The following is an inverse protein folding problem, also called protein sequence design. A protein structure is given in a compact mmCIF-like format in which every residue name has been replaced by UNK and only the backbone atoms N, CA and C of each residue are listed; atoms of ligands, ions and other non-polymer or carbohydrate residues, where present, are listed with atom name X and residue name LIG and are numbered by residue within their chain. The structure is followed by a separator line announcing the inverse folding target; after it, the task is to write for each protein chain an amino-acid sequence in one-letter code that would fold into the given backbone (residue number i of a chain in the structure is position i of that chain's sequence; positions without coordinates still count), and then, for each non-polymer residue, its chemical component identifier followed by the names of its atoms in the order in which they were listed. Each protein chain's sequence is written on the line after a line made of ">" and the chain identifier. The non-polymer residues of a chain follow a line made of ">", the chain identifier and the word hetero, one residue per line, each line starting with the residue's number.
data_IF_383434056976
#
_entry.id   IF_383434056976
#
_cell.length_a   1.000
_cell.length_b   1.000
_cell.length_c   1.000
_cell.angle_alpha   90.00
_cell.angle_beta   90.00
_cell.angle_gamma   90.00
#
_symmetry.space_group_name_H-M   'P 1'
#
loop_
_entity.id
_entity.type
_entity.pdbx_description
1 polymer ?
#
# COMPACT_ATOMS: atom_id res chain seq x y z
N UNK A 1 13.84 -5.07 -26.61
CA UNK A 1 12.60 -5.45 -25.68
C UNK A 1 12.59 -5.41 -24.98
N UNK A 2 12.29 -4.51 -23.47
CA UNK A 2 12.42 -4.58 -22.54
C UNK A 2 10.97 -4.70 -21.59
N UNK A 3 11.69 -4.75 -20.13
CA UNK A 3 10.43 -4.92 -19.28
C UNK A 3 10.17 -3.28 -19.06
N UNK A 4 9.01 -2.91 -18.68
CA UNK A 4 8.43 -1.72 -17.81
C UNK A 4 9.64 -1.36 -16.56
N UNK A 5 9.92 -2.46 -15.91
CA UNK A 5 10.61 -2.23 -15.14
C UNK A 5 11.98 -1.37 -15.45
N UNK A 6 12.64 -2.00 -16.28
CA UNK A 6 14.05 -1.82 -17.15
C UNK A 6 14.48 -0.25 -17.74
N UNK A 7 12.99 -0.10 -18.13
CA UNK A 7 12.98 0.93 -19.59
C UNK A 7 13.35 2.24 -18.47
N UNK A 8 13.51 3.37 -19.55
CA UNK A 8 13.83 4.77 -19.13
C UNK A 8 12.54 4.90 -19.17
N UNK A 9 12.40 6.37 -18.22
CA UNK A 9 11.04 7.37 -18.54
C UNK A 9 10.72 7.70 -19.94
N UNK A 10 9.74 7.57 -20.17
CA UNK A 10 9.20 8.38 -21.82
C UNK A 10 8.23 7.27 -22.31
N UNK A 11 8.26 7.28 -23.87
CA UNK A 11 7.18 7.08 -24.03
C UNK A 11 7.21 5.78 -24.48
N UNK A 12 6.40 4.81 -23.92
CA UNK A 12 6.44 3.05 -23.87
C UNK A 12 5.19 2.70 -24.86
N UNK A 13 5.69 1.82 -25.60
CA UNK A 13 4.66 0.99 -26.25
C UNK A 13 4.66 -0.44 -25.88
N UNK A 14 3.65 -0.82 -25.42
CA UNK A 14 3.46 -2.39 -24.82
C UNK A 14 3.39 -3.58 -25.72
N UNK A 15 3.97 -4.34 -25.63
CA UNK A 15 4.28 -5.37 -27.12
C UNK A 15 3.64 -6.58 -25.98
N UNK A 16 3.75 -6.72 -25.00
CA UNK A 16 3.21 -8.20 -24.19
C UNK A 16 3.17 -7.87 -22.92
N UNK A 17 1.97 -8.52 -21.90
CA UNK A 17 1.71 -8.40 -20.80
C UNK A 17 1.22 -9.77 -20.25
N UNK A 18 2.45 -10.31 -19.35
CA UNK A 18 2.13 -11.74 -19.02
C UNK A 18 1.72 -12.07 -17.60
N UNK A 19 0.99 -12.74 -17.48
CA UNK A 19 -0.17 -13.66 -16.63
C UNK A 19 -1.37 -12.78 -16.62
N UNK A 20 -2.28 -14.10 -17.34
CA UNK A 20 -3.95 -13.07 -17.56
C UNK A 20 -4.62 -12.65 -16.15
N UNK A 21 -4.11 -12.59 -15.15
CA UNK A 21 -4.95 -11.43 -13.93
C UNK A 21 -4.33 -10.21 -14.52
N UNK A 22 -3.11 -10.09 -14.40
CA UNK A 22 -2.42 -8.98 -14.83
C UNK A 22 -3.00 -7.99 -16.37
N UNK A 23 -3.14 -9.31 -17.51
CA UNK A 23 -3.49 -8.78 -18.90
C UNK A 23 -4.82 -8.24 -18.65
N UNK A 24 -5.66 -9.31 -18.23
CA UNK A 24 -7.31 -8.43 -17.89
C UNK A 24 -7.52 -7.31 -17.58
N UNK A 25 -6.36 -7.12 -15.89
CA UNK A 25 -6.71 -5.71 -15.62
C UNK A 25 -6.16 -4.38 -16.22
N UNK A 26 -5.29 -4.67 -17.12
CA UNK A 26 -4.81 -3.55 -18.08
C UNK A 26 -5.85 -3.21 -19.23
N UNK A 27 -6.42 -4.57 -19.38
CA UNK A 27 -7.22 -4.52 -20.46
C UNK A 27 -8.44 -3.94 -20.34
N UNK A 28 -8.80 -3.68 -18.64
CA UNK A 28 -10.67 -3.03 -17.91
C UNK A 28 -10.03 -1.57 -17.62
N UNK A 29 -8.52 -1.34 -17.99
CA UNK A 29 -8.05 -0.05 -17.85
C UNK A 29 -7.86 0.95 -19.69
N UNK A 30 -8.09 -0.09 -20.70
CA UNK A 30 -7.46 0.40 -21.94
C UNK A 30 -6.24 0.04 -22.17
N UNK A 31 -5.30 -0.38 -21.42
CA UNK A 31 -4.10 -0.68 -21.76
C UNK A 31 -4.01 -2.32 -21.80
N UNK A 32 -3.33 -1.98 -23.38
CA UNK A 32 -3.59 -3.47 -24.34
C UNK A 32 -2.47 -3.34 -24.88
N UNK A 33 -1.86 -4.45 -25.41
CA UNK A 33 -0.51 -4.63 -26.51
C UNK A 33 -1.01 -4.00 -27.59
N UNK A 34 -0.30 -3.20 -27.78
CA UNK A 34 -0.13 -1.64 -29.04
C UNK A 34 -0.40 -0.68 -28.60
N UNK A 35 -1.09 -0.25 -27.11
CA UNK A 35 -1.15 0.85 -26.76
C UNK A 35 0.23 1.62 -26.38
N UNK A 36 0.14 3.09 -26.63
CA UNK A 36 1.69 3.55 -25.97
C UNK A 36 1.23 4.26 -24.83
N UNK A 37 2.19 3.80 -23.42
CA UNK A 37 1.84 4.80 -22.22
C UNK A 37 3.18 5.43 -21.86
N UNK A 38 3.13 6.44 -21.24
CA UNK A 38 4.06 7.38 -20.70
C UNK A 38 4.51 6.77 -19.42
N UNK A 39 5.96 5.83 -18.98
CA UNK A 39 6.52 6.06 -18.05
C UNK A 39 7.27 6.99 -17.29
N UNK A 40 6.25 7.76 -16.29
CA UNK A 40 7.10 8.72 -15.43
C UNK A 40 8.46 8.29 -14.62
N UNK A 41 9.15 9.18 -14.51
CA UNK A 41 10.42 9.24 -13.73
C UNK A 41 9.67 9.41 -12.37
N UNK A 42 10.11 8.69 -11.18
CA UNK A 42 9.46 8.56 -9.91
C UNK A 42 10.54 9.24 -9.52
N UNK A 43 10.42 10.66 -9.14
CA UNK A 43 11.68 11.55 -8.51
C UNK A 43 11.49 11.63 -7.17
N UNK A 44 11.92 10.55 -6.31
CA UNK A 44 12.71 10.35 -5.02
C UNK A 44 12.64 9.19 -4.68
N UNK A 45 14.16 8.83 -3.42
CA UNK A 45 14.16 7.76 -2.56
C UNK A 45 13.49 7.35 -1.64
N UNK A 46 12.03 8.00 -1.36
CA UNK A 46 10.57 8.20 -0.44
C UNK A 46 9.98 6.95 -1.51
N UNK A 47 10.05 6.27 -2.05
CA UNK A 47 8.80 5.81 -3.16
C UNK A 47 7.98 4.91 -2.47
N UNK A 48 7.51 5.22 -1.74
CA UNK A 48 5.86 4.18 -1.03
C UNK A 48 4.72 5.65 -1.09
N UNK A 49 3.90 5.46 -1.48
CA UNK A 49 2.83 6.32 -1.27
C UNK A 49 3.00 6.53 0.13
N UNK A 50 2.37 7.56 1.04
CA UNK A 50 2.61 7.77 2.46
C UNK A 50 1.81 7.00 2.98
N UNK A 51 1.33 6.31 3.99
CA UNK A 51 0.88 5.85 5.01
C UNK A 51 -0.80 6.79 4.70
N UNK A 52 -1.59 6.35 4.67
CA UNK A 52 -3.01 7.02 4.72
C UNK A 52 -4.27 6.15 5.63
N UNK A 53 -4.93 7.24 6.24
CA UNK A 53 -5.78 7.04 7.62
C UNK A 53 -7.32 6.78 6.87
N UNK A 54 -7.83 5.83 6.77
CA UNK A 54 -8.79 5.60 6.29
C UNK A 54 -10.25 5.35 6.63
N UNK A 55 -11.71 5.70 6.60
CA UNK A 55 -12.51 5.50 7.37
C UNK A 55 -13.66 4.41 6.09
N UNK A 56 -14.20 3.16 6.73
CA UNK A 56 -15.13 2.86 6.11
C UNK A 56 -16.12 2.50 7.00
N UNK A 57 -17.43 1.86 6.43
CA UNK A 57 -18.76 1.62 7.52
C UNK A 57 -18.26 0.94 8.80
N UNK A 58 -17.56 0.18 8.68
CA UNK A 58 -17.11 -0.85 9.84
C UNK A 58 -16.44 -0.01 10.58
N UNK A 59 -15.40 0.35 10.10
CA UNK A 59 -14.28 1.38 10.78
C UNK A 59 -13.23 2.01 10.28
N UNK A 60 -12.10 2.64 11.39
CA UNK A 60 -11.39 3.69 10.76
C UNK A 60 -9.85 2.84 10.86
N UNK A 61 -9.22 3.26 10.30
CA UNK A 61 -7.50 2.48 10.31
C UNK A 61 -6.99 3.25 9.52
N UNK A 62 -5.03 2.66 9.70
CA UNK A 62 -4.21 3.28 8.91
C UNK A 62 -4.20 2.25 7.53
N UNK A 63 -3.93 2.61 6.40
CA UNK A 63 -3.16 1.47 5.03
C UNK A 63 -1.75 2.31 5.30
N UNK A 64 -0.87 1.43 5.35
CA UNK A 64 0.83 1.01 4.63
C UNK A 64 0.33 1.84 3.26
N UNK A 65 1.32 2.52 2.35
CA UNK A 65 1.90 3.25 1.16
C UNK A 65 1.33 1.97 -0.18
N UNK A 66 2.08 0.94 0.49
CA UNK A 66 1.84 -0.52 -0.78
C UNK A 66 0.74 -0.78 -0.68
N UNK A 67 0.07 -0.97 0.45
CA UNK A 67 -1.00 -1.30 0.52
C UNK A 67 -2.35 -0.38 -0.58
N UNK A 68 -2.16 0.82 -0.15
CA UNK A 68 -3.36 1.77 -0.66
C UNK A 68 -3.29 1.94 -2.49
N UNK A 69 -1.59 1.93 -2.84
CA UNK A 69 -1.71 1.97 -3.92
C UNK A 69 -2.62 0.56 -5.05
N UNK A 70 -2.54 -0.28 -4.03
CA UNK A 70 -3.47 -1.33 -4.45
C UNK A 70 -4.38 -1.88 -4.74
N UNK A 71 -5.13 -0.63 -4.09
CA UNK A 71 -6.65 -0.31 -3.78
C UNK A 71 -7.03 0.33 -5.19
N UNK A 72 -8.13 0.02 -5.78
CA UNK A 72 -8.66 0.70 -6.78
C UNK A 72 -10.29 0.99 -6.59
N UNK A 73 -10.46 2.31 -6.93
CA UNK A 73 -11.58 3.03 -6.55
C UNK A 73 -11.89 3.66 -7.34
N UNK A 74 -13.07 3.65 -8.14
CA UNK A 74 -14.16 4.64 -8.48
C UNK A 74 -14.47 5.90 -7.73
N UNK A 75 -13.75 7.30 -8.57
CA UNK A 75 -14.05 8.59 -8.11
C UNK A 75 -14.49 8.99 -8.82
N UNK A 76 -15.38 9.96 -8.91
CA UNK A 76 -15.61 11.15 -9.93
C UNK A 76 -15.77 10.68 -11.35
N UNK A 77 -16.40 9.48 -11.81
CA UNK A 77 -16.38 8.59 -13.34
C UNK A 77 -15.00 8.26 -13.48
N UNK A 78 -14.15 8.48 -12.59
CA UNK A 78 -12.85 7.73 -12.95
C UNK A 78 -12.01 6.56 -12.45
N UNK A 79 -11.63 5.72 -12.92
CA UNK A 79 -10.58 4.77 -11.85
C UNK A 79 -9.40 5.34 -11.10
N UNK A 80 -8.90 5.41 -10.61
CA UNK A 80 -7.62 5.91 -9.76
C UNK A 80 -7.22 4.67 -8.55
N UNK A 81 -5.76 4.72 -7.78
CA UNK A 81 -5.40 3.95 -6.52
C UNK A 81 -6.08 5.20 -5.18
N UNK A 82 -6.65 4.17 -4.09
CA UNK A 82 -6.63 5.02 -3.03
C UNK A 82 -5.87 5.62 -2.46
N UNK A 83 -4.75 5.72 -3.01
CA UNK A 83 -3.72 6.44 -2.44
C UNK A 83 -3.27 7.88 -3.07
N UNK A 84 -4.44 7.62 -4.35
CA UNK A 84 -4.08 9.06 -4.96
C UNK A 84 -5.40 9.67 -4.94
N UNK A 85 -6.47 9.45 -3.93
CA UNK A 85 -7.66 10.29 -3.28
C UNK A 85 -7.35 11.99 -2.89
N UNK A 86 -7.93 12.69 -2.60
CA UNK A 86 -8.03 13.99 -1.83
C UNK A 86 -8.26 13.29 -0.39
N UNK A 87 -7.73 14.25 0.30
CA UNK A 87 -8.12 14.13 1.99
C UNK A 87 -9.62 14.81 1.95
N UNK A 88 -10.36 13.68 2.97
CA UNK A 88 -12.32 13.73 2.79
C UNK A 88 -12.57 13.30 1.79
N UNK A 89 -11.72 12.40 0.01
CA UNK A 89 -12.84 12.22 -0.12
C UNK A 89 -13.28 10.40 -0.28
N UNK A 90 -14.46 10.13 -0.96
CA UNK A 90 -14.41 8.97 -0.78
C UNK A 90 -14.79 8.35 -2.03
N UNK A 91 -14.33 6.92 -1.98
CA UNK A 91 -14.02 6.21 -3.49
C UNK A 91 -14.90 4.80 -3.21
N UNK A 92 -15.13 4.44 -3.85
CA UNK A 92 -16.00 3.13 -4.32
C UNK A 92 -14.85 2.10 -4.58
N UNK A 93 -14.66 0.96 -3.91
CA UNK A 93 -13.81 -0.07 -4.32
C UNK A 93 -14.20 -0.71 -5.50
N UNK A 94 -13.14 -1.00 -6.69
CA UNK A 94 -13.57 -1.39 -7.91
C UNK A 94 -12.88 -3.06 -7.90
N UNK A 95 -11.67 -2.84 -7.27
CA UNK A 95 -10.79 -4.24 -7.68
C UNK A 95 -9.46 -3.77 -6.29
N UNK A 96 -9.21 -5.22 -6.52
CA UNK A 96 -7.86 -5.27 -5.20
C UNK A 96 -6.72 -6.05 -5.93
N UNK A 97 -5.60 -5.77 -6.20
CA UNK A 97 -4.88 -6.18 -6.76
C UNK A 97 -3.38 -7.08 -6.16
N UNK A 98 -4.20 -6.86 -5.03
CA UNK A 98 -3.19 -7.48 -4.24
C UNK A 98 -2.98 -9.24 -3.83
N UNK A 99 -2.59 -10.15 -3.25
CA UNK A 99 -2.45 -11.40 -3.27
C UNK A 99 -3.48 -11.44 -2.39
N UNK A 100 -3.97 -13.39 -1.90
CA UNK A 100 -5.05 -13.48 -0.82
C UNK A 100 -4.00 -12.45 0.48
N UNK A 101 -3.16 -12.88 0.92
CA UNK A 101 -2.52 -11.72 2.32
C UNK A 101 -2.97 -10.31 2.48
N UNK A 102 -2.79 -9.67 1.03
CA UNK A 102 -3.49 -8.22 1.04
C UNK A 102 -4.73 -8.07 1.11
N UNK A 103 -5.69 -8.76 0.44
CA UNK A 103 -6.74 -9.20 0.30
C UNK A 103 -7.65 -8.93 1.98
N UNK A 104 -7.31 -10.07 2.25
CA UNK A 104 -7.14 -10.55 3.86
C UNK A 104 -7.62 -9.25 4.93
N UNK A 105 -5.96 -8.73 4.69
CA UNK A 105 -5.59 -7.68 5.43
C UNK A 105 -6.13 -6.24 5.33
N UNK A 106 -7.02 -5.97 4.30
CA UNK A 106 -7.31 -5.01 3.91
C UNK A 106 -9.04 -4.82 4.81
N UNK A 107 -9.72 -6.41 4.05
CA UNK A 107 -11.07 -6.89 4.58
C UNK A 107 -11.11 -6.80 6.26
N UNK A 108 -9.99 -6.75 7.13
CA UNK A 108 -10.10 -6.15 8.47
C UNK A 108 -10.85 -5.05 8.87
N UNK A 109 -10.54 -3.82 7.79
CA UNK A 109 -10.57 -2.14 7.83
C UNK A 109 -12.39 -2.51 7.23
N UNK A 110 -12.99 -3.23 6.67
CA UNK A 110 -13.70 -3.63 6.50
C UNK A 110 -13.75 -2.86 4.36
N UNK A 111 -12.74 -3.07 3.75
CA UNK A 111 -12.31 -2.72 2.65
C UNK A 111 -12.11 -3.89 1.70
N UNK A 112 -13.68 -3.95 0.81
CA UNK A 112 -14.16 -4.85 -0.08
C UNK A 112 -14.58 -4.15 -1.63
N UNK A 113 -14.35 -5.18 -2.60
CA UNK A 113 -14.97 -4.72 -4.03
C UNK A 113 -16.68 -4.30 -3.41
N UNK A 114 -17.23 -2.85 -4.07
CA UNK A 114 -18.08 -3.04 -3.94
C UNK A 114 -18.60 -1.55 -2.70
N UNK A 115 -17.43 -1.74 -1.80
CA UNK A 115 -17.42 -0.65 -0.48
C UNK A 115 -17.03 0.36 -0.97
N UNK A 116 -17.61 1.50 0.27
CA UNK A 116 -16.95 2.73 0.10
C UNK A 116 -15.84 3.08 0.67
N UNK A 117 -14.73 4.06 0.94
CA UNK A 117 -13.92 4.11 1.72
C UNK A 117 -13.48 5.51 1.17
N UNK A 118 -13.42 6.07 2.64
CA UNK A 118 -12.64 7.36 2.74
C UNK A 118 -11.28 7.68 3.36
N UNK A 119 -10.59 8.69 2.00
CA UNK A 119 -9.16 8.75 2.73
C UNK A 119 -9.43 9.92 3.43
N UNK A 120 -9.18 9.67 5.11
CA UNK A 120 -9.19 10.95 5.87
C UNK A 120 -7.86 12.29 6.25
N UNK A 121 -6.70 11.43 6.43
CA UNK A 121 -5.78 12.22 5.67
C UNK A 121 -4.57 11.12 5.28
N UNK A 122 -3.43 11.71 4.91
CA UNK A 122 -2.13 11.28 4.86
C UNK A 122 -0.99 11.20 5.80
N UNK A 123 -0.73 10.40 6.98
CA UNK A 123 0.41 10.00 7.53
C UNK A 123 1.89 11.15 7.35
N UNK A 124 2.45 12.04 7.97
CA UNK A 124 4.12 12.17 7.86
C UNK A 124 4.32 11.33 8.29
N UNK A 125 5.86 10.57 7.48
CA UNK A 125 6.89 9.86 8.18
C UNK A 125 7.00 9.61 9.32
N UNK A 126 6.41 8.49 9.97
CA UNK A 126 6.53 9.00 11.72
C UNK A 126 6.43 7.44 12.19
N UNK A 127 7.02 7.41 13.13
CA UNK A 127 7.50 5.74 13.94
C UNK A 127 6.56 5.70 15.33
N UNK A 128 5.96 4.82 15.32
CA UNK A 128 5.39 4.34 16.97
C UNK A 128 6.41 3.54 17.77
N UNK A 129 7.08 4.26 18.61
CA UNK A 129 8.16 4.05 19.69
C UNK A 129 7.23 2.72 20.69
N UNK A 130 7.72 1.64 20.75
CA UNK A 130 7.02 0.78 21.46
C UNK A 130 7.46 -0.02 22.42
N UNK A 131 7.78 -0.78 23.11
CA UNK A 131 8.14 -1.65 24.27
C UNK A 131 7.45 -2.76 23.62
N UNK A 132 8.61 -3.90 23.55
CA UNK A 132 7.82 -5.42 23.36
C UNK A 132 8.89 -5.97 24.24
N UNK A 133 8.40 -6.90 24.82
CA UNK A 133 9.27 -7.67 26.06
C UNK A 133 10.53 -6.80 26.69
N UNK A 134 9.97 -5.88 27.31
CA UNK A 134 10.99 -4.91 27.92
C UNK A 134 11.93 -4.36 26.91
N UNK A 135 12.23 -4.43 25.39
CA UNK A 135 12.97 -3.70 25.02
C UNK A 135 12.40 -2.54 23.86
N UNK A 136 12.83 -1.27 23.93
CA UNK A 136 12.56 -0.25 23.01
C UNK A 136 12.71 -0.16 21.66
N UNK A 137 11.71 -0.28 20.97
CA UNK A 137 11.71 -0.74 18.97
C UNK A 137 11.08 0.89 18.55
N UNK A 138 11.27 1.06 17.67
CA UNK A 138 10.95 2.10 16.64
C UNK A 138 9.83 1.01 15.50
N UNK A 139 9.00 1.63 15.17
CA UNK A 139 7.97 0.53 14.01
C UNK A 139 7.32 1.67 13.05
N UNK A 140 7.82 1.44 11.91
CA UNK A 140 7.41 2.98 11.33
C UNK A 140 5.53 2.74 10.44
N UNK A 141 4.89 3.62 10.34
CA UNK A 141 3.77 3.54 10.47
C UNK A 141 2.64 2.40 9.54
N UNK A 142 3.42 2.64 8.33
CA UNK A 142 2.89 1.24 7.62
C UNK A 142 3.24 -0.50 7.99
N UNK A 143 3.94 -0.42 8.85
CA UNK A 143 4.50 -1.80 9.56
C UNK A 143 3.47 -2.09 10.90
N UNK A 144 3.45 -0.85 11.82
CA UNK A 144 2.35 -0.26 12.88
C UNK A 144 0.97 -1.01 12.04
N UNK A 145 0.70 -0.52 10.93
CA UNK A 145 -0.56 -0.61 10.57
C UNK A 145 -0.64 -2.12 10.36
N UNK A 146 -0.13 -2.96 10.52
CA UNK A 146 -0.39 -4.54 9.96
C UNK A 146 -0.68 -5.09 11.93
N UNK A 147 -0.34 -4.44 12.77
CA UNK A 147 -0.32 -5.20 13.89
C UNK A 147 -1.49 -5.31 14.36
N UNK A 148 -2.26 -6.39 14.74
CA UNK A 148 -3.43 -6.31 15.07
C UNK A 148 -3.43 -6.79 16.42
N UNK A 149 -5.01 -6.34 17.21
CA UNK A 149 -5.04 -7.06 18.45
C UNK A 149 -6.58 -6.71 18.76
N UNK A 150 -6.58 -7.20 20.06
CA UNK A 150 -8.02 -6.84 20.54
C UNK A 150 -7.97 -6.26 22.07
N UNK A 151 -8.93 -4.86 21.83
CA UNK A 151 -9.37 -4.00 23.22
C UNK A 151 -10.80 -4.11 23.16
N UNK A 152 -11.49 -4.32 24.52
CA UNK A 152 -12.99 -4.28 24.60
C UNK A 152 -13.58 -5.45 23.73
N UNK A 153 -13.46 -6.63 23.47
CA UNK A 153 -13.78 -7.45 22.41
C UNK A 153 -13.82 -6.94 20.65
N UNK A 154 -13.07 -5.54 20.69
CA UNK A 154 -12.88 -4.99 19.30
C UNK A 154 -11.56 -5.02 18.45
N UNK A 155 -11.54 -5.29 17.32
CA UNK A 155 -10.00 -5.42 16.80
C UNK A 155 -9.40 -3.96 16.35
N UNK A 156 -8.23 -4.03 16.79
CA UNK A 156 -7.55 -2.86 16.93
C UNK A 156 -6.11 -2.74 15.92
N UNK A 157 -5.96 -2.05 15.28
CA UNK A 157 -4.44 -1.70 14.87
C UNK A 157 -3.42 -1.12 16.37
N UNK A 158 -2.47 -1.22 15.88
CA UNK A 158 -1.29 -0.47 16.83
C UNK A 158 -1.28 0.86 16.86
N UNK A 159 -1.84 1.55 15.51
CA UNK A 159 -2.10 2.53 15.06
C UNK A 159 -2.97 3.50 15.30
N UNK A 160 -3.90 2.90 16.41
CA UNK A 160 -4.74 3.66 17.05
C UNK A 160 -4.88 3.50 18.57
N UNK A 161 -3.52 2.92 19.16
CA UNK A 161 -3.68 3.46 20.38
C UNK A 161 -2.72 4.43 20.78
N UNK A 162 -3.13 5.50 21.72
CA UNK A 162 -2.35 6.16 22.42
C UNK A 162 -1.44 6.21 23.44
N UNK A 163 -0.15 6.87 23.11
CA UNK A 163 0.41 6.70 24.71
C UNK A 163 0.04 6.62 25.75
N UNK A 164 1.03 5.17 26.81
CA UNK A 164 0.39 4.42 27.40
C UNK A 164 -0.17 3.26 27.76
N UNK A 165 -0.77 3.33 26.04
CA UNK A 165 -1.61 1.64 25.82
C UNK A 165 -0.77 0.72 25.48
N UNK A 166 -1.58 0.07 26.06
CA UNK A 166 -0.97 -1.69 25.58
C UNK A 166 -1.89 -2.33 25.17
N UNK A 167 -1.37 -3.71 23.86
CA UNK A 167 -2.12 -4.25 23.35
C UNK A 167 -1.33 -5.58 23.09
N UNK A 168 -2.06 -6.92 23.21
CA UNK A 168 -1.52 -8.13 23.21
C UNK A 168 -1.63 -8.62 21.88
N UNK A 169 -0.71 -8.66 20.77
CA UNK A 169 -0.69 -8.59 19.21
C UNK A 169 -1.48 -10.07 19.61
N UNK A 170 -2.56 -10.23 18.76
CA UNK A 170 -3.95 -11.26 18.14
C UNK A 170 -2.97 -11.62 16.67
N UNK A 171 -2.56 -11.01 15.71
CA UNK A 171 -1.92 -11.42 15.04
C UNK A 171 -1.66 -9.92 14.03
N UNK A 172 -0.27 -10.81 12.56
CA UNK A 172 0.00 -9.98 12.00
C UNK A 172 -0.57 -9.95 10.71
N UNK A 173 -1.24 -8.98 10.15
CA UNK A 173 -2.29 -8.78 9.02
C UNK A 173 -1.22 -8.30 7.63
N UNK A 174 -0.30 -8.83 7.21
CA UNK A 174 0.63 -8.77 6.10
C UNK A 174 0.86 -10.37 5.54
N UNK A 175 1.74 -10.50 4.59
CA UNK A 175 2.63 -11.64 3.61
C UNK A 175 3.98 -12.09 4.88
N UNK A 176 4.09 -12.91 4.02
CA UNK A 176 5.35 -13.42 4.53
C UNK A 176 6.74 -12.60 5.16
N UNK A 177 6.82 -11.73 4.08
CA UNK A 177 8.04 -10.53 4.21
C UNK A 177 7.80 -10.11 5.77
N UNK A 178 6.49 -9.48 5.48
CA UNK A 178 5.69 -8.43 6.56
C UNK A 178 5.87 -9.11 8.29
N UNK A 179 5.91 -10.11 8.29
CA UNK A 179 5.60 -11.20 9.06
C UNK A 179 7.04 -11.67 9.86
N UNK A 180 7.90 -12.03 8.86
CA UNK A 180 9.05 -12.45 9.23
C UNK A 180 9.94 -10.89 9.57
N UNK A 181 9.68 -10.03 9.10
CA UNK A 181 10.18 -8.07 9.59
C UNK A 181 9.82 -7.92 10.60
N UNK A 182 8.45 -8.24 11.20
CA UNK A 182 7.76 -7.99 12.11
C UNK A 182 8.23 -8.65 13.77
N UNK A 183 8.45 -9.71 13.23
CA UNK A 183 9.28 -11.21 13.99
C UNK A 183 10.88 -10.29 14.94
N UNK A 184 11.37 -10.24 13.67
CA UNK A 184 13.00 -9.85 14.37
C UNK A 184 12.88 -8.50 14.81
N UNK A 185 12.18 -7.65 14.90
CA UNK A 185 11.56 -6.67 15.92
C UNK A 185 10.98 -7.31 17.40
N UNK A 186 10.56 -8.72 17.65
CA UNK A 186 10.20 -9.19 18.63
C UNK A 186 8.49 -8.99 18.23
N UNK A 187 8.19 -8.64 17.40
CA UNK A 187 6.57 -8.90 17.66
C UNK A 187 6.41 -9.65 17.01
N UNK A 188 5.16 -10.76 17.84
CA UNK A 188 4.53 -12.24 17.13
C UNK A 188 3.30 -11.46 18.05
N UNK A 189 2.47 -12.66 17.72
CA UNK A 189 1.04 -13.16 17.90
C UNK A 189 1.29 -13.71 19.36
N UNK A 190 0.66 -13.33 20.39
CA UNK A 190 0.55 -13.22 21.97
C UNK A 190 1.88 -12.23 22.49
N UNK A 191 2.46 -11.00 21.72
CA UNK A 191 3.43 -9.98 22.12
C UNK A 191 2.67 -9.12 23.03
N UNK A 192 3.33 -8.58 24.00
CA UNK A 192 2.55 -7.58 25.06
C UNK A 192 3.58 -6.16 24.11
N UNK A 193 2.38 -5.45 23.35
CA UNK A 193 3.07 -4.33 22.88
C UNK A 193 2.12 -3.13 24.06
N UNK A 194 3.66 -2.31 24.44
CA UNK A 194 3.28 -0.79 24.78
C UNK A 194 3.46 0.18 24.13
N UNK A 195 2.53 1.31 23.88
CA UNK A 195 2.84 2.52 23.13
C UNK A 195 3.77 3.56 23.89
N UNK A 196 4.90 3.80 23.91
CA UNK A 196 5.94 5.16 24.14
C UNK A 196 5.19 6.32 23.56
N UNK A 197 5.07 6.55 22.28
CA UNK A 197 4.81 7.00 21.57
C UNK A 197 4.87 7.16 20.28
N UNK A 198 4.69 8.60 19.54
CA UNK A 198 5.21 8.75 17.89
C UNK A 198 6.03 9.68 17.84
N UNK A 199 7.11 9.10 16.96
CA UNK A 199 8.02 10.37 17.03
C UNK A 199 8.43 10.58 15.45
N UNK A 200 9.15 11.59 14.83
CA UNK A 200 9.00 11.47 13.34
C UNK A 200 9.92 10.57 13.07
N UNK A 201 9.94 10.17 11.73
CA UNK A 201 10.95 9.57 11.32
C UNK A 201 12.42 9.75 11.09
N UNK A 202 13.17 9.37 11.46
CA UNK A 202 14.78 9.98 11.32
C UNK A 202 14.74 8.83 9.69
N UNK A 203 15.18 9.58 8.65
CA UNK A 203 15.21 8.81 7.34
C UNK A 203 16.90 9.01 7.41
N UNK A 204 17.62 7.89 7.66
CA UNK A 204 18.53 7.37 6.98
C UNK A 204 18.51 6.57 5.77
N UNK A 205 18.46 6.86 4.69
CA UNK A 205 17.42 5.75 3.67
C UNK A 205 19.34 5.09 2.83
N UNK A 206 18.99 3.76 3.10
CA UNK A 206 19.75 2.12 2.64
C UNK A 206 18.78 1.77 2.37
N UNK A 207 18.49 1.48 1.36
CA UNK A 207 17.88 0.35 0.46
C UNK A 207 15.92 0.39 -0.43
N UNK A 208 15.96 -0.03 -1.74
CA UNK A 208 14.95 0.69 -2.38
C UNK A 208 13.39 -0.61 -2.38
N UNK A 209 12.76 -0.21 -2.28
CA UNK A 209 11.19 -0.74 -3.23
C UNK A 209 10.78 0.01 -4.57
N UNK A 210 11.30 -0.44 -5.45
CA UNK A 210 11.14 0.62 -6.67
C UNK A 210 10.05 0.21 -7.14
N UNK A 211 9.23 1.63 -7.18
CA UNK A 211 7.85 1.29 -7.60
C UNK A 211 7.62 1.88 -9.46
N UNK A 212 7.30 1.52 -10.14
CA UNK A 212 7.32 2.33 -11.46
C UNK A 212 5.92 3.07 -12.05
N UNK A 213 5.50 4.28 -12.54
CA UNK A 213 4.68 5.16 -12.47
C UNK A 213 4.52 4.85 -13.63
N UNK A 214 3.23 5.27 -14.59
CA UNK A 214 2.57 4.89 -15.64
C UNK A 214 1.88 5.81 -15.83
N UNK A 215 1.57 6.48 -17.10
CA UNK A 215 0.77 7.48 -17.12
C UNK A 215 -0.49 6.36 -18.69
N UNK A 216 -1.51 6.63 -19.07
CA UNK A 216 -2.59 5.91 -20.00
C UNK A 216 -2.45 7.22 -20.73
N UNK A 217 -3.02 6.70 -22.73
CA UNK A 217 -3.16 8.02 -23.32
C UNK A 217 -4.46 9.08 -22.65
N UNK A 218 -5.28 8.34 -21.60
CA UNK A 218 -6.00 8.93 -21.39
C UNK A 218 -6.14 10.09 -20.24
N UNK A 219 -4.52 9.95 -19.80
CA UNK A 219 -4.01 10.91 -18.64
C UNK A 219 -3.92 10.43 -17.02
N UNK A 220 -4.57 9.10 -16.91
CA UNK A 220 -4.77 7.98 -15.85
C UNK A 220 -3.40 7.75 -15.37
N UNK A 221 -3.05 7.85 -14.19
CA UNK A 221 -1.68 7.52 -13.49
C UNK A 221 -1.75 6.23 -12.86
N UNK A 222 -1.07 5.39 -12.82
CA UNK A 222 -0.91 3.98 -12.71
C UNK A 222 0.80 3.76 -12.03
N UNK A 223 0.51 2.67 -10.83
CA UNK A 223 1.32 2.75 -10.05
C UNK A 223 1.85 0.87 -9.65
N UNK A 224 2.74 0.70 -10.44
CA UNK A 224 3.47 -0.92 -10.58
C UNK A 224 4.25 -1.27 -9.67
N UNK A 225 4.21 -2.37 -8.92
CA UNK A 225 5.08 -3.02 -7.45
C UNK A 225 6.49 -3.09 -9.30
N UNK A 226 7.67 -3.57 -8.72
CA UNK A 226 8.82 -4.35 -9.89
C UNK A 226 7.71 -5.82 -10.47
N UNK A 227 7.19 -6.04 -9.42
CA UNK A 227 6.50 -7.66 -10.01
C UNK A 227 5.69 -7.44 -11.36
N UNK A 228 4.60 -6.18 -10.88
CA UNK A 228 3.97 -6.16 -12.10
C UNK A 228 4.88 -5.43 -12.99
N UNK A 229 5.92 -4.51 -12.87
CA UNK A 229 6.29 -3.77 -14.03
C UNK A 229 7.13 -4.74 -14.66
N UNK A 230 7.52 -5.99 -14.08
CA UNK A 230 8.83 -6.72 -15.15
C UNK A 230 7.60 -7.54 -15.83
N UNK A 231 6.68 -7.91 -15.71
CA UNK A 231 5.28 -8.71 -16.79
C UNK A 231 5.57 -8.05 -17.63
N UNK A 232 5.62 -6.55 -18.02
CA UNK A 232 4.96 -5.99 -18.64
C UNK A 232 6.15 -5.52 -19.48
N UNK A 233 5.94 -6.13 -21.08
CA UNK A 233 7.30 -5.65 -22.16
C UNK A 233 6.83 -5.28 -23.06
N UNK A 234 7.78 -4.11 -23.64
CA UNK A 234 7.55 -3.42 -24.90
C UNK A 234 8.72 -2.94 -25.33
N UNK A 235 8.63 -1.42 -26.12
CA UNK A 235 9.73 -0.82 -26.84
C UNK A 235 9.45 0.82 -26.69
N UNK A 236 10.71 1.31 -26.17
CA UNK A 236 10.66 3.06 -26.24
C UNK A 236 10.29 3.10 -27.42
N UNK A 237 9.28 4.07 -27.31
CA UNK A 237 8.89 5.49 -28.67
C UNK A 237 9.55 6.75 -28.13
N UNK A 238 10.46 6.62 -29.96
CA UNK A 238 11.55 7.87 -29.97
C UNK A 238 10.12 8.68 -30.28
#
# INVERSE_FOLDING_TARGET
>A
MLTLFDAKPGLFRIMQIQGNRLARRMEDLGILPGTVITKVEVKSDKDTAPAIRVATKERKGVLGGGRSLKIWVEYQGSVTTLASLPPNATGVVKDLSGGKFMVDAVSLLGIREGEEVTVLHRLPPMDYVVRVDGRRIRVGEGAAAKVWGTIEGKPVQLTALGHGRSLVVDKIAGGMTSVEHLEKLGIRPESKILVEGVEPRQNIGIGRTQIVSIQSPDGMELWLGEREASNITGVMVT
#
